data_IF_626003610182
#
_entry.id   IF_626003610182
#
_cell.length_a   1.000
_cell.length_b   1.000
_cell.length_c   1.000
_cell.angle_alpha   90.00
_cell.angle_beta   90.00
_cell.angle_gamma   90.00
#
_symmetry.space_group_name_H-M   'P 1'
#
loop_
_entity.id
_entity.type
_entity.pdbx_description
1 polymer ?
#
# COMPACT_ATOMS: atom_id res chain seq x y z
N UNK A 1 -54.35 -195.97 -233.78
CA UNK A 1 -52.92 -195.37 -232.97
C UNK A 1 -53.25 -193.89 -232.95
N UNK A 2 -54.58 -193.25 -233.46
CA UNK A 2 -54.31 -191.84 -233.40
C UNK A 2 -55.20 -191.41 -231.82
N UNK A 3 -56.29 -191.69 -231.78
CA UNK A 3 -56.87 -191.38 -230.15
C UNK A 3 -56.33 -191.08 -229.09
N UNK A 4 -55.39 -192.28 -229.02
CA UNK A 4 -55.02 -192.66 -227.57
C UNK A 4 -54.06 -191.20 -227.13
N UNK A 5 -53.84 -190.19 -228.00
CA UNK A 5 -53.04 -189.89 -227.77
C UNK A 5 -53.09 -188.01 -227.54
N UNK A 6 -54.36 -187.90 -228.06
CA UNK A 6 -55.12 -186.00 -227.98
C UNK A 6 -55.60 -186.00 -226.79
N UNK A 7 -56.23 -187.16 -225.84
CA UNK A 7 -56.68 -187.37 -224.46
C UNK A 7 -55.34 -186.84 -223.19
N UNK A 8 -54.55 -186.95 -223.41
CA UNK A 8 -53.47 -187.04 -222.57
C UNK A 8 -52.99 -185.24 -222.57
N UNK A 9 -52.89 -184.96 -224.14
CA UNK A 9 -52.34 -183.05 -223.98
C UNK A 9 -53.68 -182.54 -223.35
N UNK A 10 -54.92 -183.15 -223.62
CA UNK A 10 -55.79 -182.31 -222.93
C UNK A 10 -55.74 -182.38 -221.29
N UNK A 11 -55.28 -183.17 -220.46
CA UNK A 11 -55.34 -183.44 -219.19
C UNK A 11 -54.39 -182.45 -218.36
N UNK A 12 -53.01 -182.12 -219.14
CA UNK A 12 -51.88 -181.43 -218.61
C UNK A 12 -52.39 -180.19 -218.71
N UNK A 13 -53.22 -179.50 -219.85
CA UNK A 13 -53.51 -178.05 -220.06
C UNK A 13 -54.61 -177.82 -219.14
N UNK A 14 -55.33 -178.78 -218.66
CA UNK A 14 -56.28 -178.79 -217.62
C UNK A 14 -56.41 -178.40 -216.17
N UNK A 15 -54.98 -179.15 -215.96
CA UNK A 15 -54.10 -178.79 -214.44
C UNK A 15 -53.37 -177.67 -214.31
N UNK A 16 -52.92 -176.94 -215.24
CA UNK A 16 -52.57 -175.94 -215.54
C UNK A 16 -53.39 -174.66 -215.40
N UNK A 17 -54.17 -174.92 -215.49
CA UNK A 17 -55.53 -173.42 -215.30
C UNK A 17 -55.52 -173.67 -213.75
N UNK A 18 -56.09 -174.60 -213.23
CA UNK A 18 -56.11 -174.63 -211.74
C UNK A 18 -54.74 -173.88 -210.97
N UNK A 19 -53.52 -174.21 -211.04
CA UNK A 19 -52.69 -173.79 -210.73
C UNK A 19 -52.56 -172.23 -210.70
N UNK A 20 -52.88 -171.85 -211.89
CA UNK A 20 -52.90 -170.30 -212.10
C UNK A 20 -54.05 -169.43 -210.84
N UNK A 21 -55.33 -170.10 -211.59
CA UNK A 21 -56.65 -169.75 -210.62
C UNK A 21 -56.39 -169.61 -208.72
N UNK A 22 -55.46 -170.45 -208.50
CA UNK A 22 -55.00 -170.31 -207.05
C UNK A 22 -54.07 -169.16 -206.57
N UNK A 23 -53.32 -169.48 -207.89
CA UNK A 23 -52.53 -167.86 -207.52
C UNK A 23 -52.73 -166.34 -207.06
N UNK A 24 -54.16 -166.31 -208.45
CA UNK A 24 -54.26 -165.28 -207.86
C UNK A 24 -55.44 -165.02 -207.27
N UNK A 25 -55.93 -165.37 -206.22
CA UNK A 25 -56.20 -165.29 -204.97
C UNK A 25 -55.87 -165.14 -203.83
N UNK A 26 -54.18 -165.79 -203.89
CA UNK A 26 -52.95 -165.53 -202.84
C UNK A 26 -52.82 -164.01 -202.71
N UNK A 27 -52.62 -163.31 -203.98
CA UNK A 27 -52.42 -161.81 -204.26
C UNK A 27 -53.33 -161.17 -204.00
N UNK A 28 -54.91 -161.33 -203.67
CA UNK A 28 -55.63 -160.35 -203.60
C UNK A 28 -56.37 -160.35 -202.62
N UNK A 29 -55.84 -161.80 -201.26
CA UNK A 29 -55.47 -161.73 -200.10
C UNK A 29 -54.63 -161.24 -199.50
N UNK A 30 -53.59 -160.53 -199.87
CA UNK A 30 -52.74 -159.48 -199.71
C UNK A 30 -52.56 -158.31 -199.80
N UNK A 31 -53.54 -157.61 -200.75
CA UNK A 31 -53.83 -156.71 -201.08
C UNK A 31 -55.09 -155.78 -199.89
N UNK A 32 -56.05 -156.84 -199.43
CA UNK A 32 -56.67 -156.47 -198.67
C UNK A 32 -56.27 -156.21 -196.81
N UNK A 33 -54.92 -156.99 -196.92
CA UNK A 33 -54.33 -156.97 -195.85
C UNK A 33 -53.43 -155.70 -195.85
N UNK A 34 -53.14 -155.47 -196.71
CA UNK A 34 -52.73 -153.81 -196.96
C UNK A 34 -53.26 -153.44 -196.58
N UNK A 35 -54.42 -152.44 -196.89
CA UNK A 35 -55.52 -151.48 -196.90
C UNK A 35 -56.00 -151.54 -195.38
N UNK A 36 -56.27 -152.75 -194.91
CA UNK A 36 -56.07 -153.14 -193.59
C UNK A 36 -55.38 -152.02 -192.58
N UNK A 37 -53.88 -152.78 -192.60
CA UNK A 37 -52.97 -152.05 -191.88
C UNK A 37 -52.60 -150.89 -192.17
N UNK A 38 -52.51 -150.16 -193.31
CA UNK A 38 -52.73 -148.63 -193.78
C UNK A 38 -53.91 -148.01 -192.99
N UNK A 39 -54.99 -148.68 -192.74
CA UNK A 39 -55.75 -147.62 -192.25
C UNK A 39 -55.68 -147.19 -190.62
N UNK A 40 -55.26 -148.67 -189.82
CA UNK A 40 -54.98 -149.17 -188.45
C UNK A 40 -53.73 -147.72 -188.51
N UNK A 41 -52.18 -147.61 -189.02
CA UNK A 41 -51.67 -146.97 -189.00
C UNK A 41 -51.69 -145.47 -189.26
N UNK A 42 -52.81 -144.78 -189.83
CA UNK A 42 -53.70 -143.86 -190.00
C UNK A 42 -53.87 -143.06 -188.87
N UNK A 43 -55.07 -143.95 -187.99
CA UNK A 43 -56.04 -144.00 -186.93
C UNK A 43 -54.79 -143.94 -185.35
N UNK A 44 -53.53 -144.19 -185.65
CA UNK A 44 -52.52 -144.15 -184.54
C UNK A 44 -51.57 -143.01 -184.94
N UNK A 45 -51.36 -142.76 -186.42
CA UNK A 45 -51.00 -141.11 -186.23
C UNK A 45 -51.57 -139.95 -185.72
N UNK A 46 -52.92 -140.17 -186.13
CA UNK A 46 -54.07 -138.71 -185.76
C UNK A 46 -53.86 -138.70 -184.52
N UNK A 47 -54.03 -140.31 -183.63
CA UNK A 47 -54.39 -140.58 -181.95
C UNK A 47 -52.90 -139.84 -181.66
N UNK A 48 -51.59 -140.39 -182.18
CA UNK A 48 -50.35 -139.42 -181.70
C UNK A 48 -50.24 -137.96 -181.79
N UNK A 49 -51.15 -137.59 -182.82
CA UNK A 49 -50.62 -135.92 -183.05
C UNK A 49 -51.95 -135.65 -181.72
N UNK A 50 -53.05 -135.94 -181.58
CA UNK A 50 -54.01 -135.35 -180.63
C UNK A 50 -53.18 -135.53 -178.86
N UNK A 51 -52.43 -136.91 -178.65
CA UNK A 51 -51.93 -136.98 -177.58
C UNK A 51 -50.61 -136.19 -177.38
N UNK A 52 -50.26 -135.95 -178.69
CA UNK A 52 -48.82 -134.80 -178.77
C UNK A 52 -49.63 -133.17 -178.41
N UNK A 53 -51.27 -132.73 -179.02
CA UNK A 53 -51.89 -131.29 -178.75
C UNK A 53 -51.86 -131.36 -177.53
N UNK A 54 -51.94 -132.37 -176.52
CA UNK A 54 -53.10 -132.12 -175.19
C UNK A 54 -51.52 -132.00 -174.06
N UNK A 55 -50.12 -132.95 -174.68
CA UNK A 55 -49.14 -132.76 -173.84
C UNK A 55 -48.42 -131.17 -174.30
N UNK A 56 -48.51 -130.73 -175.01
CA UNK A 56 -48.27 -129.40 -175.62
C UNK A 56 -49.16 -128.32 -174.66
N UNK A 57 -50.59 -128.46 -174.26
CA UNK A 57 -51.17 -127.90 -173.82
C UNK A 57 -51.13 -127.76 -172.27
N UNK A 58 -50.95 -129.32 -171.96
CA UNK A 58 -50.50 -128.82 -170.62
C UNK A 58 -48.93 -128.50 -169.91
N UNK A 59 -48.21 -128.90 -171.30
CA UNK A 59 -46.47 -128.28 -170.70
C UNK A 59 -47.17 -126.53 -170.66
N UNK A 60 -47.80 -125.89 -171.66
CA UNK A 60 -48.13 -125.02 -171.84
C UNK A 60 -49.02 -124.10 -170.37
N UNK A 61 -49.88 -124.88 -169.98
CA UNK A 61 -50.68 -124.50 -168.89
C UNK A 61 -49.62 -124.78 -167.35
N UNK A 62 -48.69 -125.37 -167.30
CA UNK A 62 -47.26 -125.87 -166.21
C UNK A 62 -46.43 -124.67 -166.49
N UNK A 63 -46.54 -123.94 -167.61
CA UNK A 63 -45.01 -123.10 -167.77
C UNK A 63 -46.17 -121.53 -167.41
N UNK A 64 -47.67 -121.86 -167.96
CA UNK A 64 -48.15 -120.19 -167.13
C UNK A 64 -48.27 -120.26 -165.98
N UNK A 65 -48.88 -121.52 -164.99
CA UNK A 65 -49.14 -121.24 -163.57
C UNK A 65 -47.43 -120.87 -163.09
N UNK A 66 -46.42 -121.39 -163.91
CA UNK A 66 -44.90 -121.43 -162.82
C UNK A 66 -44.48 -119.46 -163.36
N UNK A 67 -45.10 -119.07 -163.96
CA UNK A 67 -44.95 -117.84 -164.14
C UNK A 67 -45.92 -116.65 -163.56
N UNK A 68 -47.27 -117.28 -163.36
CA UNK A 68 -47.78 -116.78 -162.58
C UNK A 68 -47.58 -116.57 -160.73
N UNK A 69 -46.88 -117.89 -160.45
CA UNK A 69 -46.29 -118.28 -158.93
C UNK A 69 -44.87 -117.39 -159.03
N UNK A 70 -44.01 -117.54 -159.92
CA UNK A 70 -43.29 -116.50 -159.66
C UNK A 70 -43.37 -114.67 -160.18
N UNK A 71 -44.38 -114.45 -160.45
CA UNK A 71 -45.32 -113.07 -160.82
C UNK A 71 -45.48 -112.72 -159.14
N UNK A 72 -46.37 -113.65 -158.73
CA UNK A 72 -46.97 -113.62 -157.57
C UNK A 72 -45.73 -113.74 -156.29
N UNK A 73 -44.81 -114.16 -156.13
CA UNK A 73 -43.31 -114.13 -155.54
C UNK A 73 -42.76 -112.88 -155.68
N UNK A 74 -42.66 -112.43 -156.97
CA UNK A 74 -42.26 -111.24 -157.38
C UNK A 74 -42.93 -109.69 -156.38
N UNK A 75 -44.00 -110.03 -156.91
CA UNK A 75 -44.81 -109.43 -156.11
C UNK A 75 -44.74 -108.80 -154.47
N UNK A 76 -45.20 -110.32 -153.95
CA UNK A 76 -44.58 -110.15 -152.59
C UNK A 76 -43.64 -109.90 -152.19
N UNK A 77 -42.08 -110.63 -152.52
CA UNK A 77 -40.86 -109.74 -152.35
C UNK A 77 -40.88 -108.04 -152.72
N UNK A 78 -41.14 -107.63 -153.80
CA UNK A 78 -41.48 -106.25 -153.92
C UNK A 78 -42.21 -105.68 -152.58
N UNK A 79 -43.41 -105.85 -152.23
CA UNK A 79 -43.83 -105.45 -151.29
C UNK A 79 -43.54 -105.49 -150.11
N UNK A 80 -42.65 -106.79 -149.49
CA UNK A 80 -41.61 -106.96 -148.19
C UNK A 80 -40.65 -106.01 -148.00
N UNK A 81 -40.14 -106.24 -149.47
CA UNK A 81 -38.65 -104.92 -149.39
C UNK A 81 -39.01 -103.28 -149.95
N UNK A 82 -40.20 -102.86 -149.90
CA UNK A 82 -41.19 -101.70 -149.44
C UNK A 82 -41.34 -101.52 -147.87
N UNK A 83 -41.56 -102.63 -147.36
CA UNK A 83 -41.93 -101.94 -146.03
C UNK A 83 -40.61 -102.52 -145.15
N UNK A 84 -39.92 -103.47 -145.67
CA UNK A 84 -38.60 -102.92 -144.83
C UNK A 84 -37.47 -102.50 -144.81
N UNK A 85 -37.67 -101.22 -146.27
CA UNK A 85 -37.31 -99.86 -146.15
C UNK A 85 -38.42 -99.08 -145.54
N UNK A 86 -39.54 -98.77 -145.61
CA UNK A 86 -40.03 -97.95 -144.64
C UNK A 86 -39.81 -98.58 -142.94
N UNK A 87 -40.04 -99.89 -142.79
CA UNK A 87 -39.54 -100.08 -141.53
C UNK A 87 -37.69 -99.54 -141.19
N UNK A 88 -36.75 -99.47 -142.16
CA UNK A 88 -35.59 -99.03 -141.86
C UNK A 88 -35.30 -97.39 -141.49
N UNK A 89 -36.32 -96.88 -142.78
CA UNK A 89 -36.34 -95.73 -142.67
C UNK A 89 -36.96 -95.14 -141.13
N UNK A 90 -37.71 -95.64 -140.60
CA UNK A 90 -38.15 -95.38 -139.31
C UNK A 90 -37.40 -95.59 -137.95
N UNK A 91 -36.92 -96.88 -138.53
CA UNK A 91 -35.74 -97.37 -136.99
C UNK A 91 -34.29 -96.06 -137.29
N UNK A 92 -34.00 -95.43 -138.61
CA UNK A 92 -33.06 -94.58 -138.67
C UNK A 92 -33.87 -93.02 -138.00
N UNK A 93 -35.18 -93.05 -138.07
CA UNK A 93 -35.60 -91.37 -137.42
C UNK A 93 -35.67 -91.76 -136.12
N UNK A 94 -36.05 -92.70 -135.66
CA UNK A 94 -36.28 -93.48 -133.94
C UNK A 94 -34.65 -93.10 -133.24
N UNK A 95 -33.54 -93.74 -134.06
CA UNK A 95 -32.20 -93.65 -133.52
C UNK A 95 -31.71 -92.18 -134.02
N UNK A 96 -32.06 -91.11 -134.58
CA UNK A 96 -31.62 -90.14 -134.58
C UNK A 96 -32.33 -89.15 -133.62
N UNK A 97 -33.25 -89.46 -133.26
CA UNK A 97 -34.43 -89.04 -132.19
C UNK A 97 -33.93 -89.17 -130.73
N UNK A 98 -33.31 -90.52 -130.86
CA UNK A 98 -33.07 -91.08 -129.51
C UNK A 98 -30.98 -90.62 -129.22
N UNK A 99 -30.46 -90.19 -130.34
CA UNK A 99 -29.09 -89.72 -130.59
C UNK A 99 -29.06 -88.20 -129.47
N UNK A 100 -30.00 -87.49 -130.36
CA UNK A 100 -30.67 -86.22 -129.85
C UNK A 100 -31.09 -86.24 -128.43
N UNK A 101 -31.50 -87.12 -127.88
CA UNK A 101 -32.73 -87.18 -126.82
C UNK A 101 -31.01 -87.32 -125.63
N UNK A 102 -30.25 -88.60 -125.67
CA UNK A 102 -28.45 -88.72 -125.35
C UNK A 102 -28.28 -87.49 -124.69
N UNK A 103 -27.75 -87.06 -126.35
CA UNK A 103 -27.25 -85.82 -126.30
C UNK A 103 -27.79 -84.45 -125.24
N UNK A 104 -28.93 -84.52 -125.51
CA UNK A 104 -29.29 -83.01 -124.34
C UNK A 104 -29.49 -84.02 -122.73
N UNK A 105 -29.86 -85.09 -122.29
CA UNK A 105 -29.27 -85.62 -121.20
C UNK A 105 -28.03 -85.97 -120.89
N UNK A 106 -27.09 -86.28 -121.54
CA UNK A 106 -26.02 -85.62 -121.29
C UNK A 106 -25.30 -84.36 -120.87
N UNK A 107 -25.52 -83.09 -122.12
CA UNK A 107 -25.64 -81.99 -121.66
C UNK A 107 -26.05 -81.36 -120.10
N UNK A 108 -27.21 -81.89 -120.25
CA UNK A 108 -28.03 -81.37 -118.82
C UNK A 108 -27.39 -81.97 -117.79
N UNK A 109 -27.26 -83.23 -117.73
CA UNK A 109 -26.35 -84.17 -116.58
C UNK A 109 -25.19 -83.71 -116.19
N UNK A 110 -24.28 -83.11 -117.46
CA UNK A 110 -23.17 -82.43 -117.21
C UNK A 110 -23.25 -80.85 -116.22
N UNK A 111 -24.06 -79.94 -116.71
CA UNK A 111 -24.57 -79.30 -115.98
C UNK A 111 -24.74 -79.13 -114.70
N UNK A 112 -25.87 -79.92 -114.43
CA UNK A 112 -26.31 -80.46 -112.86
C UNK A 112 -25.07 -81.01 -112.22
N UNK A 113 -24.15 -81.66 -112.71
CA UNK A 113 -23.12 -81.74 -111.76
C UNK A 113 -22.07 -80.81 -111.46
N UNK A 114 -21.70 -79.77 -112.52
CA UNK A 114 -21.56 -78.51 -112.18
C UNK A 114 -21.90 -77.95 -111.12
N UNK A 115 -23.05 -77.58 -111.29
CA UNK A 115 -23.84 -77.34 -110.31
C UNK A 115 -24.22 -77.46 -108.36
N UNK A 116 -24.16 -79.07 -109.03
CA UNK A 116 -23.95 -80.06 -107.88
C UNK A 116 -22.42 -79.77 -106.73
N UNK A 117 -21.47 -79.57 -107.66
CA UNK A 117 -19.99 -79.60 -107.47
C UNK A 117 -20.01 -77.55 -106.30
N UNK A 118 -20.44 -76.97 -107.11
CA UNK A 118 -20.70 -75.59 -106.59
C UNK A 118 -21.22 -75.55 -105.61
N UNK A 119 -22.40 -75.88 -105.55
CA UNK A 119 -23.35 -75.99 -104.90
C UNK A 119 -22.67 -76.68 -102.86
N UNK A 120 -22.15 -77.62 -103.33
CA UNK A 120 -21.12 -78.53 -102.41
C UNK A 120 -20.07 -77.73 -101.82
N UNK A 121 -19.03 -76.99 -102.54
CA UNK A 121 -18.00 -75.95 -102.67
C UNK A 121 -18.62 -74.85 -101.65
N UNK A 122 -19.89 -74.07 -102.05
CA UNK A 122 -20.38 -72.67 -101.06
C UNK A 122 -21.31 -73.66 -99.91
N UNK A 123 -21.56 -74.95 -99.49
CA UNK A 123 -21.74 -75.44 -98.32
C UNK A 123 -20.66 -75.47 -97.63
N UNK A 124 -19.86 -76.35 -97.93
CA UNK A 124 -18.49 -76.47 -97.46
C UNK A 124 -18.36 -74.93 -97.16
N UNK A 125 -17.99 -73.71 -97.64
CA UNK A 125 -17.53 -72.58 -97.34
C UNK A 125 -18.50 -71.45 -96.69
N UNK A 126 -19.54 -71.67 -96.14
CA UNK A 126 -20.71 -71.74 -95.04
C UNK A 126 -20.47 -72.16 -93.99
N UNK A 127 -20.41 -73.69 -94.02
CA UNK A 127 -20.50 -74.91 -93.29
C UNK A 127 -18.79 -73.84 -92.17
N UNK A 128 -17.58 -73.66 -92.93
CA UNK A 128 -16.24 -72.90 -92.46
C UNK A 128 -16.52 -71.48 -91.60
N UNK A 129 -17.55 -70.55 -92.80
CA UNK A 129 -17.80 -69.39 -91.91
C UNK A 129 -18.88 -69.60 -90.60
N UNK A 130 -19.51 -70.94 -90.27
CA UNK A 130 -19.99 -70.67 -89.15
C UNK A 130 -19.63 -71.75 -87.95
N UNK A 131 -18.58 -72.42 -88.23
CA UNK A 131 -17.40 -72.37 -87.63
C UNK A 131 -16.33 -71.28 -87.23
N UNK A 132 -16.15 -70.63 -87.96
CA UNK A 132 -15.24 -69.38 -87.35
C UNK A 132 -16.05 -68.66 -86.44
N UNK A 133 -17.24 -68.11 -87.09
CA UNK A 133 -18.13 -67.09 -86.31
C UNK A 133 -18.72 -67.82 -84.84
N UNK A 134 -18.77 -69.06 -84.76
CA UNK A 134 -19.13 -69.87 -83.13
C UNK A 134 -17.65 -69.63 -82.70
N UNK A 135 -16.84 -69.91 -83.06
CA UNK A 135 -15.26 -69.56 -82.36
C UNK A 135 -14.83 -67.80 -81.61
N UNK A 136 -15.49 -66.75 -83.07
CA UNK A 136 -15.29 -65.49 -82.47
C UNK A 136 -16.10 -65.48 -81.34
N UNK A 137 -17.53 -65.64 -81.96
CA UNK A 137 -18.72 -65.58 -80.42
C UNK A 137 -18.27 -65.78 -79.19
N UNK A 138 -17.40 -67.47 -79.03
CA UNK A 138 -17.24 -67.59 -77.77
C UNK A 138 -15.93 -66.95 -76.91
N UNK A 139 -14.87 -66.79 -78.16
CA UNK A 139 -14.11 -65.58 -77.16
C UNK A 139 -14.60 -65.05 -76.85
N UNK A 140 -15.30 -63.98 -77.73
CA UNK A 140 -15.80 -62.16 -77.35
C UNK A 140 -16.96 -62.65 -76.24
N UNK A 141 -17.41 -63.99 -75.59
CA UNK A 141 -18.23 -64.29 -74.28
C UNK A 141 -17.22 -64.71 -73.46
N UNK A 142 -15.93 -65.01 -74.02
CA UNK A 142 -14.85 -65.41 -72.62
C UNK A 142 -14.32 -63.67 -72.16
N UNK A 143 -14.05 -63.16 -73.50
CA UNK A 143 -13.35 -61.62 -73.17
C UNK A 143 -14.35 -60.82 -72.09
N UNK A 144 -15.55 -60.98 -72.18
CA UNK A 144 -16.91 -60.36 -71.72
C UNK A 144 -16.90 -60.93 -70.45
N UNK A 145 -16.98 -62.37 -69.98
CA UNK A 145 -17.16 -62.74 -68.52
C UNK A 145 -15.32 -62.30 -67.74
N UNK A 146 -14.94 -62.25 -68.81
CA UNK A 146 -13.15 -62.02 -68.01
C UNK A 146 -13.37 -60.38 -66.97
N UNK A 147 -13.63 -59.92 -68.28
CA UNK A 147 -14.18 -58.35 -68.12
C UNK A 147 -15.11 -57.80 -66.89
N UNK A 148 -16.52 -58.58 -66.88
CA UNK A 148 -17.05 -58.56 -66.14
C UNK A 148 -17.04 -59.12 -63.93
N UNK A 149 -16.34 -60.29 -64.65
CA UNK A 149 -15.19 -60.63 -63.02
C UNK A 149 -14.19 -59.73 -62.85
N UNK A 150 -13.52 -58.93 -63.76
CA UNK A 150 -12.88 -57.84 -63.34
C UNK A 150 -13.55 -56.53 -62.54
N UNK A 151 -14.31 -56.24 -63.16
CA UNK A 151 -15.71 -55.18 -62.91
C UNK A 151 -16.30 -55.71 -60.91
N UNK A 152 -16.48 -56.97 -61.25
CA UNK A 152 -16.73 -57.12 -59.90
C UNK A 152 -15.84 -57.43 -58.14
N UNK A 153 -14.60 -57.16 -58.91
CA UNK A 153 -13.93 -57.36 -58.20
C UNK A 153 -13.14 -55.72 -57.85
N UNK A 154 -13.34 -55.25 -58.52
CA UNK A 154 -13.12 -53.11 -59.03
C UNK A 154 -14.60 -52.82 -58.18
N UNK A 155 -15.61 -53.30 -58.20
CA UNK A 155 -16.96 -53.25 -57.45
C UNK A 155 -16.36 -53.38 -56.02
N UNK A 156 -15.91 -54.34 -55.66
CA UNK A 156 -15.84 -54.64 -54.01
C UNK A 156 -14.86 -54.23 -53.47
N UNK A 157 -13.35 -53.43 -54.18
CA UNK A 157 -12.37 -53.06 -53.74
C UNK A 157 -13.15 -51.81 -53.46
N UNK A 158 -13.81 -50.62 -54.15
CA UNK A 158 -14.67 -49.71 -54.18
C UNK A 158 -15.48 -49.44 -52.83
N UNK A 159 -16.12 -50.62 -52.50
CA UNK A 159 -16.64 -51.14 -51.25
C UNK A 159 -16.08 -50.75 -49.87
N UNK A 160 -14.91 -51.61 -49.70
CA UNK A 160 -13.78 -51.68 -48.94
C UNK A 160 -13.20 -50.22 -48.49
N UNK A 161 -12.89 -49.54 -49.87
CA UNK A 161 -12.26 -48.26 -49.34
C UNK A 161 -13.07 -47.25 -49.33
N UNK A 162 -14.53 -47.46 -49.27
CA UNK A 162 -15.42 -46.53 -49.02
C UNK A 162 -15.44 -46.80 -47.19
N UNK A 163 -15.80 -48.21 -46.97
CA UNK A 163 -16.28 -48.44 -45.48
C UNK A 163 -14.70 -47.89 -44.72
N UNK A 164 -13.33 -48.41 -45.00
CA UNK A 164 -12.12 -47.69 -44.51
C UNK A 164 -12.23 -46.26 -44.60
N UNK A 165 -12.65 -45.41 -45.72
CA UNK A 165 -12.80 -43.83 -45.20
C UNK A 165 -13.54 -43.46 -44.73
N UNK A 166 -14.86 -44.14 -43.91
CA UNK A 166 -15.90 -43.52 -43.34
C UNK A 166 -15.35 -44.00 -41.68
N UNK A 167 -14.59 -44.95 -41.55
CA UNK A 167 -14.11 -45.35 -40.45
C UNK A 167 -13.08 -44.27 -39.82
N UNK A 168 -12.18 -44.11 -41.19
CA UNK A 168 -11.19 -43.04 -40.70
C UNK A 168 -11.56 -41.67 -40.92
N UNK A 169 -13.11 -41.11 -41.24
CA UNK A 169 -13.69 -40.17 -40.78
C UNK A 169 -13.72 -40.04 -39.77
N UNK A 170 -14.27 -41.01 -39.07
CA UNK A 170 -14.80 -40.78 -37.69
C UNK A 170 -13.76 -40.92 -36.83
N UNK A 171 -12.28 -41.40 -36.86
CA UNK A 171 -11.49 -41.62 -36.19
C UNK A 171 -10.98 -40.34 -36.09
N UNK A 172 -11.08 -39.39 -37.71
CA UNK A 172 -10.56 -38.01 -37.77
C UNK A 172 -11.49 -37.05 -36.85
N UNK A 173 -12.81 -37.33 -36.77
CA UNK A 173 -13.77 -36.27 -35.83
C UNK A 173 -13.44 -36.87 -34.54
N UNK A 174 -13.11 -37.52 -34.00
CA UNK A 174 -12.84 -38.40 -32.39
C UNK A 174 -11.20 -37.42 -32.37
N UNK A 175 -10.26 -37.80 -32.64
CA UNK A 175 -8.99 -36.83 -32.60
C UNK A 175 -9.81 -35.37 -32.36
N UNK A 176 -10.48 -34.58 -33.74
CA UNK A 176 -10.92 -32.68 -33.39
C UNK A 176 -11.14 -32.80 -32.14
N UNK A 177 -12.22 -33.83 -31.62
CA UNK A 177 -12.80 -33.25 -30.45
C UNK A 177 -11.93 -33.45 -29.11
N UNK A 178 -11.18 -34.66 -29.00
CA UNK A 178 -9.93 -34.86 -27.89
C UNK A 178 -9.23 -33.36 -28.02
N UNK A 179 -8.47 -33.08 -29.06
CA UNK A 179 -7.93 -31.93 -29.75
C UNK A 179 -8.73 -30.54 -29.09
N UNK A 180 -10.11 -30.34 -29.02
CA UNK A 180 -10.75 -29.46 -28.84
C UNK A 180 -10.76 -29.38 -27.07
N UNK A 181 -11.34 -30.25 -26.58
CA UNK A 181 -11.31 -30.72 -25.13
C UNK A 181 -9.92 -30.40 -24.50
N UNK A 182 -8.66 -30.79 -25.29
CA UNK A 182 -7.44 -30.49 -24.50
C UNK A 182 -7.40 -28.97 -24.78
N UNK A 183 -7.69 -28.21 -25.55
CA UNK A 183 -7.64 -26.81 -26.08
C UNK A 183 -8.01 -25.91 -24.35
N UNK A 184 -9.20 -26.21 -24.36
CA UNK A 184 -10.75 -25.62 -23.45
C UNK A 184 -9.67 -26.12 -21.77
N UNK A 185 -9.20 -27.40 -21.62
CA UNK A 185 -8.49 -27.81 -20.85
C UNK A 185 -7.11 -26.56 -20.28
N UNK A 186 -6.55 -26.45 -21.48
CA UNK A 186 -4.85 -25.99 -21.39
C UNK A 186 -5.99 -23.91 -21.55
N UNK A 187 -6.86 -23.68 -21.93
CA UNK A 187 -7.11 -22.37 -21.40
C UNK A 187 -7.66 -22.05 -19.83
N UNK A 188 -8.28 -23.18 -19.13
CA UNK A 188 -8.44 -23.25 -17.95
C UNK A 188 -7.69 -23.05 -16.95
N UNK A 189 -6.93 -24.08 -17.42
CA UNK A 189 -5.55 -23.77 -16.35
C UNK A 189 -4.74 -22.40 -16.73
N UNK A 190 -4.68 -22.26 -18.02
CA UNK A 190 -3.94 -20.51 -17.93
C UNK A 190 -4.67 -19.63 -17.35
N UNK A 191 -5.98 -19.90 -17.19
CA UNK A 191 -6.41 -18.98 -16.59
C UNK A 191 -6.76 -18.48 -14.89
N UNK A 192 -6.74 -20.15 -14.49
CA UNK A 192 -6.37 -20.68 -12.97
C UNK A 192 -4.99 -20.30 -12.36
N UNK A 193 -3.99 -20.44 -13.45
CA UNK A 193 -2.31 -19.95 -13.53
C UNK A 193 -2.38 -18.45 -12.93
N UNK A 194 -2.87 -17.60 -14.21
CA UNK A 194 -3.24 -16.05 -14.07
C UNK A 194 -3.79 -16.04 -12.50
N UNK A 195 -4.69 -16.69 -12.34
CA UNK A 195 -5.31 -15.97 -10.87
C UNK A 195 -4.43 -16.35 -9.86
N UNK A 196 -4.06 -17.76 -9.62
CA UNK A 196 -3.20 -18.26 -8.21
C UNK A 196 -1.92 -16.94 -8.52
N UNK A 197 -1.30 -16.46 -9.28
CA UNK A 197 -0.35 -15.52 -9.70
C UNK A 197 -0.46 -14.30 -9.33
N UNK A 198 -1.61 -13.88 -9.45
CA UNK A 198 -2.64 -12.42 -9.28
C UNK A 198 -2.62 -12.13 -8.01
N UNK A 199 -3.20 -13.90 -6.85
CA UNK A 199 -2.97 -14.07 -5.55
C UNK A 199 -1.95 -14.59 -4.80
N UNK A 200 -0.66 -14.65 -5.52
CA UNK A 200 0.63 -14.93 -5.12
C UNK A 200 1.14 -13.19 -4.91
N UNK A 201 1.37 -12.32 -5.78
CA UNK A 201 1.55 -11.24 -5.81
C UNK A 201 0.55 -10.29 -4.69
N UNK A 202 -0.37 -10.73 -4.38
CA UNK A 202 -1.45 -9.57 -3.46
C UNK A 202 -0.24 -10.23 -1.94
N UNK A 203 -0.99 -12.18 -1.84
CA UNK A 203 0.30 -11.99 -0.98
C UNK A 203 1.48 -11.54 -0.44
N UNK A 204 2.10 -11.68 -1.53
CA UNK A 204 3.64 -11.18 -1.29
C UNK A 204 3.88 -9.56 -0.92
N UNK A 205 2.43 -9.18 -1.54
CA UNK A 205 2.48 -7.69 -1.07
C UNK A 205 2.21 -7.28 0.57
N UNK A 206 1.08 -8.11 0.91
CA UNK A 206 0.95 -8.05 2.14
C UNK A 206 1.52 -8.75 3.88
N UNK A 207 2.60 -9.40 2.91
CA UNK A 207 3.87 -9.99 3.49
C UNK A 207 4.54 -8.95 3.79
N UNK A 208 4.97 -8.41 3.23
CA UNK A 208 5.75 -7.27 2.96
C UNK A 208 5.74 -6.19 3.74
N UNK A 209 3.82 -5.73 3.87
CA UNK A 209 3.36 -4.93 4.51
C UNK A 209 3.96 -4.96 5.86
N UNK A 210 3.12 -6.11 6.47
CA UNK A 210 3.34 -6.73 7.80
C UNK A 210 4.79 -6.84 8.31
N UNK A 211 5.65 -6.97 7.12
CA UNK A 211 7.38 -7.00 7.68
C UNK A 211 7.63 -5.06 7.85
N UNK A 212 6.55 -4.30 7.38
CA UNK A 212 7.03 -2.66 7.58
C UNK A 212 5.96 -2.49 8.79
N UNK A 213 5.18 -3.18 8.99
CA UNK A 213 4.11 -2.68 10.47
C UNK A 213 4.61 -3.44 11.67
N UNK A 214 5.61 -4.76 11.73
CA UNK A 214 6.54 -5.25 12.30
C UNK A 214 7.80 -4.22 13.11
N UNK A 215 8.97 -3.96 11.75
CA UNK A 215 9.78 -3.71 12.23
C UNK A 215 9.04 -1.83 12.39
N UNK A 216 8.36 -1.02 12.52
CA UNK A 216 7.36 -0.29 12.83
C UNK A 216 7.14 -0.17 14.28
N UNK A 217 6.35 -1.49 14.72
CA UNK A 217 5.68 -1.78 15.92
C UNK A 217 6.80 -2.19 17.33
N UNK A 218 8.46 -2.77 16.45
CA UNK A 218 9.30 -2.65 17.31
C UNK A 218 10.40 -1.95 17.58
N UNK A 219 10.35 -0.17 16.71
CA UNK A 219 10.91 0.52 16.80
C UNK A 219 10.25 1.25 17.71
N UNK A 220 8.74 1.27 17.53
CA UNK A 220 7.93 2.03 19.15
C UNK A 220 8.18 0.91 20.45
N UNK A 221 8.22 0.20 20.32
CA UNK A 221 8.58 -0.75 21.45
C UNK A 221 9.91 -0.15 22.60
N UNK A 222 11.02 -0.17 21.54
CA UNK A 222 12.23 0.33 21.81
C UNK A 222 12.14 1.77 22.54
N UNK A 223 11.70 2.69 21.36
CA UNK A 223 11.46 3.62 21.97
C UNK A 223 10.50 3.98 23.51
N UNK A 224 9.30 3.07 23.79
CA UNK A 224 9.05 2.93 25.18
C UNK A 224 9.67 2.47 26.23
N UNK A 225 10.80 1.35 25.80
CA UNK A 225 11.56 0.63 26.27
C UNK A 225 12.91 1.77 27.29
N UNK A 226 13.25 2.60 26.29
CA UNK A 226 13.81 3.72 26.88
C UNK A 226 13.40 4.90 27.62
N UNK A 227 12.03 5.07 27.35
CA UNK A 227 11.64 5.89 27.86
C UNK A 227 11.30 5.20 29.23
N UNK A 228 10.66 4.31 28.93
CA UNK A 228 10.67 3.33 30.90
C UNK A 228 12.21 3.61 31.53
N UNK A 229 12.79 3.15 31.12
CA UNK A 229 14.60 3.45 31.51
C UNK A 229 14.94 4.22 32.06
N UNK A 230 14.08 5.71 31.63
CA UNK A 230 15.24 6.89 31.77
C UNK A 230 14.11 7.01 32.71
N UNK A 231 12.58 6.90 32.82
CA UNK A 231 11.45 7.14 34.33
C UNK A 231 12.25 6.51 35.47
N UNK A 232 12.18 5.08 35.50
CA UNK A 232 12.96 3.71 36.22
C UNK A 232 14.35 4.85 36.60
N UNK A 233 15.09 5.39 36.16
CA UNK A 233 16.49 6.30 36.51
C UNK A 233 16.31 7.60 37.68
N UNK A 234 14.93 8.00 36.75
CA UNK A 234 14.14 9.24 37.77
C UNK A 234 13.83 8.65 38.73
N UNK A 235 12.99 7.75 38.71
CA UNK A 235 12.33 7.14 40.07
C UNK A 235 13.47 6.84 41.34
N UNK A 236 15.03 6.27 40.57
CA UNK A 236 15.48 6.10 41.46
C UNK A 236 16.30 6.59 42.26
N UNK A 237 16.50 7.88 41.58
CA UNK A 237 16.96 8.70 42.26
C UNK A 237 16.59 9.81 42.93
N UNK A 238 15.19 9.87 42.96
CA UNK A 238 14.40 10.68 43.93
C UNK A 238 13.91 9.68 44.46
N UNK A 239 14.35 8.56 44.52
CA UNK A 239 14.10 7.92 46.14
C UNK A 239 15.51 8.04 46.54
N UNK A 240 16.76 7.55 46.10
CA UNK A 240 18.02 8.27 46.98
C UNK A 240 17.74 9.74 47.52
N UNK A 241 17.47 10.92 46.62
CA UNK A 241 17.59 11.75 47.32
C UNK A 241 16.06 12.07 48.17
N UNK A 242 15.18 11.48 48.58
CA UNK A 242 14.57 11.43 49.72
C UNK A 242 15.00 10.62 50.83
N UNK A 243 15.64 9.53 50.65
CA UNK A 243 16.26 8.79 51.75
C UNK A 243 17.36 9.82 52.19
N UNK A 244 18.55 10.44 51.24
CA UNK A 244 19.13 11.40 52.01
C UNK A 244 18.34 12.64 52.75
N UNK A 245 17.38 13.01 52.44
CA UNK A 245 16.59 14.14 53.09
C UNK A 245 16.00 13.77 54.28
N UNK A 246 15.59 12.30 54.38
CA UNK A 246 15.32 11.26 55.64
C UNK A 246 16.33 11.70 56.10
N UNK A 247 17.56 11.18 55.91
CA UNK A 247 18.48 11.04 56.58
C UNK A 247 18.94 12.19 57.74
N UNK A 248 18.83 13.49 56.60
CA UNK A 248 18.84 14.81 57.14
C UNK A 248 18.20 15.23 58.48
N UNK A 249 16.49 15.17 58.04
CA UNK A 249 15.71 15.37 58.95
C UNK A 249 15.79 14.91 60.16
N UNK A 250 16.12 13.41 59.92
CA UNK A 250 16.31 12.69 61.51
C UNK A 250 17.69 12.89 62.18
N UNK A 251 18.68 13.50 61.35
CA UNK A 251 20.08 14.47 62.15
C UNK A 251 19.83 15.47 62.66
N UNK A 252 18.64 16.22 61.71
CA UNK A 252 18.10 17.49 62.81
C UNK A 252 16.80 17.32 63.58
N UNK A 253 16.26 16.49 63.94
CA UNK A 253 15.12 16.34 65.02
C UNK A 253 16.67 15.91 66.29
N UNK A 254 16.91 14.90 66.08
CA UNK A 254 18.32 14.55 67.17
C UNK A 254 18.68 15.91 67.51
N UNK A 255 19.46 16.41 66.80
CA UNK A 255 19.80 17.75 66.98
C UNK A 255 19.03 18.88 68.46
N UNK A 256 17.79 18.72 67.31
CA UNK A 256 16.41 19.21 68.19
C UNK A 256 16.53 19.03 69.30
N UNK A 257 16.14 17.66 69.41
CA UNK A 257 15.82 16.76 70.90
C UNK A 257 17.75 17.16 72.32
N UNK A 258 18.41 17.17 71.40
CA UNK A 258 19.62 17.70 71.94
C UNK A 258 19.75 19.01 73.11
N UNK A 259 18.94 20.08 71.97
CA UNK A 259 19.06 20.71 72.09
C UNK A 259 17.83 21.87 72.83
N UNK A 260 16.60 20.76 72.73
CA UNK A 260 15.82 20.86 74.13
C UNK A 260 15.79 20.39 75.01
N UNK A 261 17.15 19.40 75.10
CA UNK A 261 17.28 19.05 76.40
C UNK A 261 18.12 19.91 77.29
N UNK A 262 19.20 20.65 76.26
CA UNK A 262 19.97 21.54 76.67
C UNK A 262 19.55 22.74 77.33
N UNK A 263 18.51 23.04 76.99
CA UNK A 263 17.82 24.19 77.18
C UNK A 263 17.09 24.03 78.28
N UNK A 264 16.45 22.21 78.97
CA UNK A 264 15.98 22.01 79.78
C UNK A 264 16.62 22.26 81.03
N UNK A 265 18.11 21.86 80.53
CA UNK A 265 18.92 21.38 81.74
C UNK A 265 19.13 22.74 82.13
N UNK A 266 19.06 24.17 81.44
CA UNK A 266 19.34 25.32 81.39
C UNK A 266 18.35 26.10 82.66
N UNK A 267 17.17 25.74 82.02
CA UNK A 267 16.10 26.17 82.83
C UNK A 267 15.82 25.94 84.08
N UNK A 268 16.07 24.41 84.50
CA UNK A 268 16.49 23.89 85.84
C UNK A 268 17.81 24.89 86.52
N UNK A 269 18.66 24.48 85.98
CA UNK A 269 20.08 25.38 86.82
C UNK A 269 19.19 26.79 87.71
N UNK A 270 18.32 27.63 86.18
CA UNK A 270 17.97 29.15 86.36
C UNK A 270 16.90 28.55 87.83
N UNK A 271 15.97 28.01 87.51
CA UNK A 271 15.06 27.39 88.83
C UNK A 271 15.88 27.55 89.89
N UNK A 272 16.70 26.81 90.10
CA UNK A 272 17.77 26.73 91.32
C UNK A 272 18.95 27.81 91.53
N UNK A 273 19.00 28.89 91.03
CA UNK A 273 19.48 29.87 91.13
C UNK A 273 18.24 30.98 91.16
N UNK A 274 17.41 30.94 90.55
CA UNK A 274 16.27 31.84 91.54
C UNK A 274 15.59 31.38 92.95
N UNK A 275 15.67 30.25 93.11
CA UNK A 275 15.48 29.52 94.38
C UNK A 275 16.45 29.83 95.91
N UNK A 276 17.57 29.59 95.20
CA UNK A 276 18.57 30.57 96.37
C UNK A 276 18.67 32.16 96.71
N UNK A 277 18.43 32.34 95.37
CA UNK A 277 18.33 34.10 95.34
C UNK A 277 17.00 34.35 96.43
N UNK A 278 15.74 33.49 96.15
CA UNK A 278 14.65 33.91 96.84
C UNK A 278 14.72 33.51 98.59
N UNK A 279 15.41 32.28 99.03
CA UNK A 279 15.81 31.85 100.14
C UNK A 279 16.84 33.13 100.62
N UNK A 280 17.75 33.51 100.50
CA UNK A 280 18.51 34.56 101.24
C UNK A 280 18.09 35.91 101.07
N UNK A 281 17.10 36.22 100.23
CA UNK A 281 16.92 37.81 100.28
C UNK A 281 15.86 38.19 101.20
N UNK A 282 15.11 36.88 101.42
CA UNK A 282 13.71 37.28 102.36
C UNK A 282 14.20 37.73 103.84
N UNK A 283 15.47 37.12 104.01
CA UNK A 283 15.90 37.21 105.91
C UNK A 283 16.75 38.74 105.81
N UNK A 284 17.22 38.87 104.78
CA UNK A 284 17.68 40.22 104.58
C UNK A 284 17.00 41.44 104.51
N UNK A 285 15.63 41.68 103.88
CA UNK A 285 15.05 42.34 103.66
C UNK A 285 13.85 42.86 105.05
N UNK A 286 14.06 41.64 105.52
CA UNK A 286 12.94 42.00 107.02
C UNK A 286 14.10 42.26 108.15
N UNK A 287 15.44 42.21 107.69
CA UNK A 287 16.36 42.86 108.82
C UNK A 287 16.78 44.52 108.42
N UNK A 288 16.55 44.78 107.49
CA UNK A 288 16.31 46.31 106.84
C UNK A 288 15.12 47.00 107.54
N UNK A 289 13.72 45.71 107.49
CA UNK A 289 12.99 46.50 107.77
C UNK A 289 12.51 47.18 109.33
N UNK A 290 13.20 46.22 109.92
CA UNK A 290 13.06 46.43 111.25
C UNK A 290 13.67 47.84 111.58
N UNK A 291 14.95 47.81 111.53
CA UNK A 291 16.20 48.83 111.06
C UNK A 291 15.40 50.07 110.95
N UNK A 292 14.71 50.08 109.22
CA UNK A 292 14.00 51.52 109.47
C UNK A 292 13.04 51.91 110.25
N UNK A 293 12.16 51.06 110.95
CA UNK A 293 10.80 51.37 111.81
C UNK A 293 11.56 51.80 113.61
N UNK A 294 12.85 51.76 113.23
CA UNK A 294 13.74 51.98 115.24
C UNK A 294 13.94 53.44 114.62
N UNK A 295 14.88 53.47 113.00
CA UNK A 295 14.93 55.24 113.23
C UNK A 295 13.64 55.98 112.88
N UNK A 296 12.67 55.72 112.41
CA UNK A 296 11.45 56.65 112.19
C UNK A 296 11.30 56.92 113.74
N UNK A 297 11.09 55.89 114.92
CA UNK A 297 10.54 56.58 116.14
C UNK A 297 11.59 57.55 116.73
N UNK A 298 12.65 57.08 116.67
CA UNK A 298 13.98 58.37 117.02
C UNK A 298 13.57 59.31 116.21
N UNK A 299 13.52 59.25 115.32
CA UNK A 299 13.20 60.62 114.40
C UNK A 299 12.14 61.75 114.59
N UNK A 300 10.67 60.75 115.32
CA UNK A 300 9.57 61.73 115.54
C UNK A 300 9.95 62.20 116.96
N UNK A 301 10.83 61.69 118.09
CA UNK A 301 11.08 62.39 119.35
C UNK A 301 12.28 63.20 119.10
N UNK A 302 12.71 63.04 118.37
CA UNK A 302 14.34 64.62 118.13
C UNK A 302 13.50 65.93 117.60
N UNK A 303 11.70 65.65 116.08
CA UNK A 303 11.42 66.75 115.67
C UNK A 303 10.20 67.12 117.53
N UNK A 304 9.39 66.24 118.01
CA UNK A 304 8.97 66.75 119.19
C UNK A 304 10.08 67.60 119.97
N UNK A 305 11.15 67.23 120.36
CA UNK A 305 12.36 68.48 121.08
C UNK A 305 12.47 68.89 120.19
N UNK A 306 12.76 69.16 118.97
CA UNK A 306 13.27 70.73 118.08
C UNK A 306 12.24 71.55 117.99
N UNK A 307 10.69 71.31 118.06
CA UNK A 307 9.59 72.00 117.92
C UNK A 307 9.32 73.05 120.01
N UNK A 308 10.51 72.35 120.85
CA UNK A 308 9.83 72.88 122.16
C UNK A 308 10.76 73.82 122.32
N UNK A 309 12.22 73.39 121.74
CA UNK A 309 12.87 74.48 120.99
C UNK A 309 13.03 75.67 120.40
N UNK A 310 12.35 75.45 119.52
CA UNK A 310 11.50 76.75 118.78
C UNK A 310 10.92 77.59 119.61
N UNK A 311 9.79 77.17 120.17
CA UNK A 311 9.22 77.86 120.90
C UNK A 311 9.79 78.81 122.04
N UNK A 312 10.76 77.98 123.00
CA UNK A 312 11.79 78.74 123.70
C UNK A 312 11.92 80.17 122.66
N UNK A 313 13.02 79.57 122.08
CA UNK A 313 13.76 80.53 120.80
C UNK A 313 12.61 81.87 120.61
N UNK A 314 11.26 81.58 119.79
CA UNK A 314 11.29 82.78 120.22
C UNK A 314 10.05 82.98 121.21
N UNK A 315 10.82 83.51 122.32
CA UNK A 315 10.38 84.09 123.48
C UNK A 315 11.42 84.71 123.79
N UNK A 316 12.30 84.19 123.79
CA UNK A 316 13.81 84.82 124.46
C UNK A 316 14.16 85.92 122.81
N UNK A 317 14.10 85.63 121.91
CA UNK A 317 13.70 86.62 120.50
C UNK A 317 12.81 88.05 120.83
N UNK A 318 11.98 87.74 121.34
CA UNK A 318 11.04 89.05 121.78
C UNK A 318 11.67 89.80 122.96
N UNK A 319 12.35 89.46 124.16
CA UNK A 319 12.56 89.56 125.25
C UNK A 319 14.27 90.32 124.89
N UNK A 320 15.11 89.86 124.23
CA UNK A 320 16.35 90.47 123.61
C UNK A 320 16.15 91.34 122.42
N UNK A 321 14.85 91.84 121.93
CA UNK A 321 14.48 92.86 121.22
C UNK A 321 14.05 94.02 121.80
N UNK A 322 13.09 93.81 123.34
CA UNK A 322 13.03 94.93 124.22
C UNK A 322 14.27 95.14 125.10
N UNK A 323 14.67 94.17 125.17
CA UNK A 323 16.74 94.39 125.79
C UNK A 323 17.52 95.57 124.82
N UNK A 324 17.24 95.34 123.33
CA UNK A 324 18.38 96.22 122.89
C UNK A 324 17.27 97.34 122.76
N UNK A 325 15.92 97.62 122.60
CA UNK A 325 15.41 99.10 122.43
C UNK A 325 15.78 100.08 123.94
N UNK A 326 15.94 99.11 124.97
CA UNK A 326 16.04 100.11 126.57
C UNK A 326 17.59 100.04 126.07
N UNK A 327 18.76 99.21 125.43
CA UNK A 327 20.02 99.86 125.59
C UNK A 327 19.86 100.88 124.34
N UNK A 328 19.39 101.38 123.99
CA UNK A 328 19.83 102.14 122.74
C UNK A 328 18.99 103.53 123.24
N UNK A 329 17.50 103.55 124.04
CA UNK A 329 17.34 104.39 125.19
C UNK A 329 18.29 105.34 125.92
N UNK A 330 19.00 104.58 126.79
CA UNK A 330 20.25 104.85 127.97
C UNK A 330 21.10 105.18 127.03
N UNK A 331 21.75 104.56 125.62
CA UNK A 331 22.58 105.00 125.16
C UNK A 331 22.39 106.78 124.87
N UNK A 332 21.58 106.96 124.46
CA UNK A 332 21.30 108.32 123.98
C UNK A 332 20.99 109.24 125.07
N UNK A 333 20.84 108.80 126.54
CA UNK A 333 20.68 109.37 127.91
C UNK A 333 22.01 110.03 128.31
N UNK A 334 22.84 109.07 128.26
CA UNK A 334 24.43 108.90 128.65
C UNK A 334 24.91 109.60 127.98
N UNK A 335 24.55 110.13 125.93
CA UNK A 335 25.69 110.92 125.60
C UNK A 335 25.30 112.09 125.74
N UNK A 336 23.98 112.19 126.17
CA UNK A 336 23.44 113.76 126.65
C UNK A 336 24.34 114.44 128.33
N UNK A 337 24.52 113.22 128.80
CA UNK A 337 25.17 113.55 130.44
C UNK A 337 26.89 113.91 129.85
N UNK A 338 26.83 113.14 129.25
CA UNK A 338 29.22 113.13 128.35
C UNK A 338 28.61 114.56 128.14
N UNK A 339 28.14 115.39 126.98
CA UNK A 339 28.27 116.83 126.30
C UNK A 339 27.95 117.70 127.45
N UNK A 340 27.06 117.56 128.87
CA UNK A 340 27.03 118.06 129.56
C UNK A 340 28.66 118.04 130.62
N UNK A 341 28.72 117.01 130.98
CA UNK A 341 30.17 117.44 131.35
C UNK A 341 31.43 117.62 130.67
N UNK A 342 31.56 117.43 129.39
CA UNK A 342 32.85 118.71 128.73
C UNK A 342 32.29 119.81 128.77
N UNK A 343 31.12 120.46 128.76
CA UNK A 343 30.49 121.95 128.73
C UNK A 343 30.98 122.26 129.99
N UNK A 344 30.88 121.61 131.73
CA UNK A 344 31.18 121.99 133.12
C UNK A 344 32.90 122.03 133.09
N UNK A 345 33.79 120.68 132.78
CA UNK A 345 35.51 120.31 132.56
C UNK A 345 36.01 122.00 131.93
N UNK A 346 35.74 122.85 130.60
CA UNK A 346 35.92 123.57 129.99
C UNK A 346 35.55 124.85 130.07
N UNK A 347 34.32 124.60 131.48
CA UNK A 347 34.05 126.22 132.01
C UNK A 347 35.21 126.24 133.46
N UNK A 348 35.54 125.07 133.97
CA UNK A 348 36.45 125.07 134.96
C UNK A 348 38.19 125.04 134.15
N UNK A 349 38.41 124.59 133.61
CA UNK A 349 39.71 125.29 132.75
C UNK A 349 39.84 127.01 132.41
N UNK A 350 38.64 127.14 132.18
CA UNK A 350 38.50 129.10 132.09
C UNK A 350 38.48 129.62 133.19
N UNK A 351 38.08 128.97 134.42
CA UNK A 351 37.76 129.86 135.94
C UNK A 351 39.35 129.60 136.64
N UNK A 352 39.95 128.26 136.16
CA UNK A 352 41.43 128.03 136.61
C UNK A 352 42.75 129.50 136.16
N UNK A 353 42.31 129.48 134.99
CA UNK A 353 43.52 130.09 134.21
C UNK A 353 43.26 131.75 135.04
N UNK A 354 41.90 132.09 135.05
CA UNK A 354 41.61 133.52 135.54
C UNK A 354 42.21 133.61 137.38
N UNK A 355 42.26 132.45 138.53
CA UNK A 355 42.88 132.42 138.80
C UNK A 355 43.88 132.27 139.51
N UNK A 356 44.95 132.05 138.46
CA UNK A 356 46.49 131.80 138.06
C UNK A 356 47.01 132.96 137.30
N UNK A 357 46.31 133.97 136.73
CA UNK A 357 46.25 135.21 136.21
C UNK A 357 46.20 136.25 137.55
N UNK A 358 45.15 136.45 138.35
CA UNK A 358 45.03 136.76 139.60
C UNK A 358 46.22 136.55 140.65
N UNK A 359 46.46 135.86 140.92
CA UNK A 359 48.04 135.34 141.91
C UNK A 359 49.37 135.68 141.14
N UNK A 360 49.41 135.69 140.11
CA UNK A 360 50.34 136.61 139.78
C UNK A 360 50.61 138.06 139.52
N UNK A 361 49.25 138.57 139.59
CA UNK A 361 49.63 140.53 140.04
C UNK A 361 49.49 140.57 141.25
N UNK A 362 49.10 139.34 142.40
CA UNK A 362 48.99 139.76 144.07
C UNK A 362 51.19 139.44 144.25
N UNK A 363 51.74 138.64 143.17
CA UNK A 363 52.75 138.32 143.82
C UNK A 363 53.70 139.67 143.65
N UNK A 364 53.18 139.89 142.63
CA UNK A 364 53.82 141.46 141.93
C UNK A 364 53.32 142.42 142.63
N UNK A 365 52.74 142.63 143.52
CA UNK A 365 51.95 144.01 144.60
C UNK A 365 53.19 143.54 145.83
N UNK A 366 53.13 142.23 146.54
CA UNK A 366 53.69 141.73 147.46
C UNK A 366 55.43 142.33 147.22
N UNK A 367 55.60 141.89 146.02
CA UNK A 367 57.10 141.92 145.87
C UNK A 367 57.31 143.74 145.97
N UNK A 368 56.48 144.51 145.31
CA UNK A 368 56.76 146.37 145.73
C UNK A 368 56.48 146.51 147.19
N UNK A 369 55.51 145.94 147.76
CA UNK A 369 55.50 146.43 149.43
C UNK A 369 56.76 145.99 149.83
N UNK A 370 57.15 144.84 149.88
CA UNK A 370 58.83 144.31 150.62
C UNK A 370 59.91 145.08 150.22
N UNK A 371 60.01 145.65 148.80
CA UNK A 371 60.79 146.72 148.43
C UNK A 371 61.41 148.06 148.85
N UNK A 372 59.99 148.72 149.22
CA UNK A 372 59.20 149.99 149.88
C UNK A 372 59.59 149.60 151.60
N UNK A 373 59.34 148.67 151.98
CA UNK A 373 59.89 148.18 153.44
C UNK A 373 61.03 148.32 153.42
N UNK A 374 62.29 147.75 152.63
CA UNK A 374 63.72 147.40 152.99
C UNK A 374 64.18 148.75 152.80
N UNK A 375 63.38 149.91 151.97
CA UNK A 375 64.45 151.24 151.59
C UNK A 375 63.87 152.20 152.98
N UNK A 376 62.38 151.75 153.58
CA UNK A 376 62.29 152.33 155.32
C UNK A 376 62.83 152.08 156.03
N UNK A 377 63.63 150.74 156.45
CA UNK A 377 64.39 149.89 157.52
C UNK A 377 65.83 150.47 157.38
N UNK A 378 66.35 151.23 156.21
CA UNK A 378 67.28 151.60 155.69
C UNK A 378 67.39 153.08 155.64
N UNK A 379 66.16 153.56 156.47
CA UNK A 379 65.92 154.85 156.28
C UNK A 379 66.24 155.29 158.44
N UNK A 380 65.86 154.36 158.58
CA UNK A 380 65.46 154.03 160.64
C UNK A 380 66.92 153.84 160.98
N UNK A 381 67.88 152.87 160.30
CA UNK A 381 69.45 152.82 160.70
C UNK A 381 70.13 154.11 160.33
N UNK A 382 70.08 154.50 159.15
CA UNK A 382 70.28 156.40 159.65
C UNK A 382 69.78 157.25 160.66
N UNK A 383 68.72 157.20 161.08
CA UNK A 383 68.68 158.56 162.17
C UNK A 383 69.02 157.65 163.48
N UNK A 384 69.31 156.17 163.97
CA UNK A 384 69.89 155.95 165.09
C UNK A 384 71.28 155.80 165.49
N UNK A 385 71.90 156.00 164.21
CA UNK A 385 73.48 156.48 163.82
C UNK A 385 73.70 157.98 164.07
N UNK A 386 73.07 158.76 163.70
CA UNK A 386 72.97 160.33 164.18
C UNK A 386 72.88 160.50 165.84
N UNK A 387 71.45 159.97 166.56
CA UNK A 387 70.95 160.87 167.30
C UNK A 387 72.28 160.26 168.93
N UNK A 388 72.53 158.77 168.75
CA UNK A 388 74.34 157.81 169.43
C UNK A 388 75.41 158.80 169.48
N UNK A 389 75.30 159.91 168.41
CA UNK A 389 76.34 161.07 168.51
C UNK A 389 76.27 162.28 169.44
N UNK A 390 75.01 162.76 169.72
CA UNK A 390 74.86 163.77 170.19
C UNK A 390 74.49 163.58 171.92
N UNK A 391 74.37 162.18 172.40
CA UNK A 391 74.24 161.85 173.54
C UNK A 391 75.35 162.10 174.46
N UNK A 392 77.09 161.94 173.79
CA UNK A 392 78.19 161.91 173.51
C UNK A 392 78.65 163.26 174.38
N UNK A 393 78.31 164.86 173.74
CA UNK A 393 78.56 165.90 173.95
C UNK A 393 78.40 166.99 175.20
N UNK A 394 76.64 167.03 175.52
CA UNK A 394 75.95 167.95 176.19
C UNK A 394 75.39 167.18 177.17
N UNK A 395 75.79 166.33 178.20
CA UNK A 395 76.87 166.86 179.42
C UNK A 395 76.37 167.91 180.03
N UNK A 396 75.75 169.08 179.70
CA UNK A 396 75.05 170.38 180.17
C UNK A 396 74.11 170.88 179.76
N UNK A 397 72.51 170.69 180.39
CA UNK A 397 71.44 171.69 180.46
C UNK A 397 70.43 171.14 179.35
N UNK A 398 69.27 170.71 179.40
CA UNK A 398 68.71 170.89 180.52
C UNK A 398 66.87 171.11 179.93
N UNK A 399 65.81 170.71 180.64
CA UNK A 399 64.61 170.63 180.62
C UNK A 399 63.79 170.84 179.28
N UNK A 400 62.41 170.12 179.72
CA UNK A 400 61.08 170.48 179.19
C UNK A 400 60.75 170.07 177.85
N UNK A 401 59.43 169.58 177.27
CA UNK A 401 58.60 170.33 176.26
C UNK A 401 58.92 170.08 174.57
N UNK A 402 57.50 169.28 173.86
CA UNK A 402 56.38 169.36 173.92
C UNK A 402 56.01 168.66 172.40
N UNK A 403 54.88 167.92 172.18
CA UNK A 403 53.84 168.72 171.29
C UNK A 403 54.11 168.50 169.73
N UNK A 404 52.96 167.99 169.17
CA UNK A 404 52.41 167.99 167.60
C UNK A 404 52.94 167.46 166.63
N UNK A 405 52.29 167.21 165.41
CA UNK A 405 50.79 167.87 165.06
C UNK A 405 50.66 167.16 163.84
N UNK A 406 49.31 167.06 163.29
CA UNK A 406 48.14 166.94 162.06
C UNK A 406 48.43 165.62 161.03
N UNK A 407 48.18 165.96 159.98
CA UNK A 407 47.41 166.37 159.43
C UNK A 407 46.26 165.76 158.01
N UNK A 408 44.82 165.97 157.78
CA UNK A 408 44.48 165.94 156.47
C UNK A 408 44.48 164.72 155.79
N UNK A 409 43.63 164.21 154.24
CA UNK A 409 42.82 165.05 153.59
C UNK A 409 42.06 163.86 152.99
N UNK A 410 41.19 163.78 152.21
CA UNK A 410 39.72 164.52 151.08
C UNK A 410 40.11 163.25 149.87
N UNK A 411 38.59 163.32 149.56
CA UNK A 411 38.30 163.69 147.99
C UNK A 411 38.38 162.31 146.87
N UNK A 412 37.06 161.90 146.27
CA UNK A 412 36.58 161.86 145.13
C UNK A 412 37.75 160.95 143.89
N UNK A 413 36.81 160.21 142.79
CA UNK A 413 35.81 160.54 141.95
C UNK A 413 35.52 159.40 141.49
N UNK A 414 34.23 159.13 140.93
CA UNK A 414 34.08 158.96 139.63
C UNK A 414 34.65 159.23 138.77
N UNK A 415 34.38 158.87 137.75
CA UNK A 415 33.43 159.63 136.52
C UNK A 415 33.07 158.53 135.27
N UNK A 416 31.36 158.85 134.71
CA UNK A 416 31.38 158.79 133.75
C UNK A 416 31.26 157.25 132.44
N UNK A 417 30.68 156.40 132.20
CA UNK A 417 29.60 157.15 131.01
C UNK A 417 30.06 157.14 129.29
N UNK A 418 29.70 156.58 128.10
CA UNK A 418 28.66 156.19 128.18
C UNK A 418 28.40 155.89 126.85
N UNK A 419 27.36 155.57 126.05
CA UNK A 419 26.42 155.75 124.72
C UNK A 419 27.46 154.59 123.89
N UNK A 420 26.93 153.63 122.73
CA UNK A 420 25.97 153.80 122.49
C UNK A 420 26.16 152.80 121.13
N UNK A 421 24.56 152.58 120.27
CA UNK A 421 23.57 153.45 120.00
C UNK A 421 22.84 152.01 119.60
N UNK A 422 21.64 151.85 120.01
CA UNK A 422 20.23 152.16 119.38
C UNK A 422 20.02 151.89 117.89
N UNK A 423 18.66 150.93 117.80
CA UNK A 423 17.63 151.12 116.85
C UNK A 423 18.43 150.05 115.20
N UNK A 424 17.91 149.49 114.48
CA UNK A 424 16.21 149.41 113.65
C UNK A 424 16.12 148.31 112.96
N UNK A 425 15.06 147.39 113.24
CA UNK A 425 13.73 147.65 112.40
C UNK A 425 13.04 146.05 113.04
N UNK A 426 11.73 146.63 112.80
CA UNK A 426 10.50 145.44 112.41
C UNK A 426 11.18 143.89 112.18
N UNK A 427 10.10 142.79 112.59
CA UNK A 427 8.59 142.76 112.82
C UNK A 427 8.10 141.43 112.67
N UNK A 428 7.03 140.97 113.94
CA UNK A 428 5.89 140.16 113.67
C UNK A 428 5.64 138.87 112.95
N UNK A 429 5.22 137.71 113.03
CA UNK A 429 4.49 136.57 112.89
C UNK A 429 5.09 135.16 113.33
N UNK A 430 4.39 134.47 113.69
CA UNK A 430 3.41 133.82 114.29
C UNK A 430 3.79 132.43 115.31
N UNK A 431 2.51 132.10 116.04
CA UNK A 431 2.82 131.33 117.28
C UNK A 431 1.84 129.88 116.59
N UNK A 432 1.65 128.86 117.05
CA UNK A 432 1.39 127.31 117.24
C UNK A 432 2.54 126.60 116.11
#
# INVERSE_FOLDING_TARGET
>A
KARKRAELEKEEIQLALEEAESALEQEEAKVLRAQMELSTVRQEIDRRIHEKEEEFETTRRNHARSIESMQASLEAETRSKAEALKQKKKLESDINELESALDHANRTNTELQKTLKRLQQTASELQTQVEHEQQQRDEAREVAAAAERRANLIVGELEELRTALEQAERARKAAESELHEAADRISEVSTQNATLSSQRRQLEATVTAMQSDLDEAVAELKNVEERSKRAEADTARLAEELRREQEHSIGVERLRKGLEQQVKDLQTRLDEAEGNVLKGGKRIIAKLEQRIHELESENEMEQHRHQETLKELRKNDRRLKELVFQIEEDRKNQLRLQDLTEKLQNKIKVYKRQVEEAEEIAAVNLAKYRKAQSDLEDSAERADVAENQLSKLRAKNRSTVSANRTTSGDDYREPTATRGASMVRSSSVRPR
#
